data_IF_162808649267
#
_entry.id   IF_162808649267
#
_cell.length_a   1.000
_cell.length_b   1.000
_cell.length_c   1.000
_cell.angle_alpha   90.00
_cell.angle_beta   90.00
_cell.angle_gamma   90.00
#
_symmetry.space_group_name_H-M   'P 1'
#
loop_
_entity.id
_entity.type
_entity.pdbx_description
1 polymer ?
#
# COMPACT_ATOMS: atom_id res chain seq x y z
N UNK A 1 -2.35 -10.86 12.84
CA UNK A 1 -2.51 -10.21 11.77
C UNK A 1 -1.32 -8.90 11.82
N UNK A 2 -0.32 -8.64 10.84
CA UNK A 2 0.21 -7.51 11.61
C UNK A 2 -0.23 -6.33 10.94
N UNK A 3 0.06 -5.32 12.11
CA UNK A 3 -0.50 -4.05 11.81
C UNK A 3 -0.31 -3.82 10.20
N UNK A 4 0.80 -3.56 9.72
CA UNK A 4 0.35 -3.43 8.05
C UNK A 4 -0.13 -3.91 7.73
N UNK A 5 -0.82 -5.59 7.46
CA UNK A 5 -2.16 -5.95 7.29
C UNK A 5 -3.20 -5.58 7.25
N UNK A 6 -3.48 -4.87 8.51
CA UNK A 6 -4.96 -4.31 9.09
C UNK A 6 -4.72 -3.13 8.42
N UNK A 7 -3.68 -2.41 8.53
CA UNK A 7 -3.71 -0.80 7.69
C UNK A 7 -4.00 -0.79 6.07
N UNK A 8 -2.97 -1.77 5.56
CA UNK A 8 -3.42 -2.09 4.06
C UNK A 8 -5.19 -2.31 3.88
N UNK A 9 -5.88 -3.39 4.23
CA UNK A 9 -6.97 -3.93 4.30
C UNK A 9 -7.84 -2.67 4.58
N UNK A 10 -7.62 -1.78 5.21
CA UNK A 10 -8.64 -0.50 5.88
C UNK A 10 -8.28 0.52 4.37
N UNK A 11 -6.85 0.79 4.18
CA UNK A 11 -6.77 1.87 2.85
C UNK A 11 -7.66 1.55 1.65
N UNK A 12 -7.65 -0.39 1.33
CA UNK A 12 -7.90 -0.54 -0.14
C UNK A 12 -10.03 -0.25 -0.09
N UNK A 13 -9.94 -0.46 1.51
CA UNK A 13 -11.65 -1.30 1.40
C UNK A 13 -11.55 -2.49 1.48
N UNK A 14 -10.75 -3.65 2.18
CA UNK A 14 -10.69 -5.09 1.74
C UNK A 14 -11.21 -5.73 3.14
N UNK A 15 -12.07 -6.42 3.07
CA UNK A 15 -12.67 -7.29 4.71
C UNK A 15 -11.39 -7.37 5.64
N UNK A 16 -11.37 -7.22 6.98
CA UNK A 16 -10.50 -7.42 8.02
C UNK A 16 -10.23 -9.32 8.28
N UNK A 17 -11.23 -9.69 8.08
CA UNK A 17 -11.53 -10.88 8.57
C UNK A 17 -11.84 -11.84 7.71
N UNK A 18 -11.19 -11.50 6.18
CA UNK A 18 -11.01 -12.65 5.19
C UNK A 18 -10.05 -13.41 5.32
N UNK A 19 -9.74 -14.23 4.93
CA UNK A 19 -8.35 -14.97 4.56
C UNK A 19 -8.34 -15.09 2.94
N UNK A 20 -7.48 -14.41 2.83
CA UNK A 20 -6.82 -14.34 1.35
C UNK A 20 -6.51 -15.56 1.10
N UNK A 21 -6.71 -15.91 -0.59
CA UNK A 21 -6.40 -17.28 -0.97
C UNK A 21 -5.73 -16.40 -2.50
N UNK A 22 -5.46 -17.22 -3.56
CA UNK A 22 -4.99 -17.04 -4.93
C UNK A 22 -5.83 -16.11 -5.85
N UNK A 23 -7.59 -16.65 -5.50
CA UNK A 23 -8.21 -15.56 -6.22
C UNK A 23 -8.75 -14.54 -5.93
N UNK A 24 -8.33 -14.51 -4.64
CA UNK A 24 -8.77 -12.30 -4.63
C UNK A 24 -7.95 -11.55 -4.74
N UNK A 25 -6.38 -12.29 -5.11
CA UNK A 25 -5.57 -10.94 -5.91
C UNK A 25 -5.99 -10.36 -6.85
N UNK A 26 -6.63 -10.61 -7.87
CA UNK A 26 -7.76 -9.63 -8.67
C UNK A 26 -8.27 -8.74 -8.26
N UNK A 27 -9.15 -8.68 -7.51
CA UNK A 27 -9.91 -8.07 -6.51
C UNK A 27 -8.76 -6.85 -5.62
N UNK A 28 -8.08 -7.83 -4.77
CA UNK A 28 -7.00 -6.50 -3.92
C UNK A 28 -6.39 -5.65 -5.10
N UNK A 29 -5.99 -6.17 -5.78
CA UNK A 29 -5.21 -5.75 -7.24
C UNK A 29 -6.37 -4.50 -7.81
N UNK A 30 -7.60 -4.25 -8.01
CA UNK A 30 -8.41 -3.83 -8.62
C UNK A 30 -8.53 -2.42 -7.22
N UNK A 31 -8.61 -3.38 -5.94
CA UNK A 31 -9.26 -2.07 -5.09
C UNK A 31 -7.45 -1.13 -4.72
N UNK A 32 -6.67 -1.81 -4.67
CA UNK A 32 -5.66 -0.79 -4.59
C UNK A 32 -5.49 0.17 -5.71
N UNK A 33 -5.54 0.01 -7.05
CA UNK A 33 -5.53 0.61 -8.14
C UNK A 33 -6.66 1.55 -8.02
N UNK A 34 -7.78 1.31 -7.99
CA UNK A 34 -8.89 2.74 -7.28
C UNK A 34 -8.58 3.62 -6.56
N UNK A 35 -7.61 2.92 -4.91
CA UNK A 35 -7.51 4.01 -3.80
C UNK A 35 -6.14 4.28 -3.57
N UNK A 36 -5.13 3.84 -4.08
CA UNK A 36 -4.04 4.16 -4.06
C UNK A 36 -3.12 4.55 -4.94
N UNK A 37 -2.83 6.17 -5.19
CA UNK A 37 -2.94 7.22 -6.43
C UNK A 37 -1.31 6.53 -6.82
N UNK A 38 -0.94 6.63 -8.32
CA UNK A 38 0.28 6.56 -8.98
C UNK A 38 0.82 8.09 -8.54
N UNK A 39 1.85 8.41 -8.17
CA UNK A 39 2.20 9.94 -7.85
C UNK A 39 3.70 9.97 -8.00
N UNK A 40 4.35 10.92 -8.10
CA UNK A 40 5.70 11.26 -7.94
C UNK A 40 5.94 12.71 -7.06
N UNK A 41 5.20 13.08 -6.18
CA UNK A 41 5.26 14.58 -5.36
C UNK A 41 6.16 14.52 -4.61
N UNK A 42 6.40 13.76 -3.95
CA UNK A 42 7.71 13.77 -2.90
C UNK A 42 8.94 13.96 -3.48
N UNK A 43 8.98 13.38 -4.92
CA UNK A 43 10.27 13.93 -6.07
C UNK A 43 10.30 15.19 -6.63
N UNK A 44 8.93 15.42 -6.55
CA UNK A 44 8.80 17.06 -7.12
C UNK A 44 9.24 18.43 -6.09
N UNK A 45 8.68 17.91 -4.93
CA UNK A 45 8.93 18.63 -3.57
C UNK A 45 10.32 18.34 -2.96
N UNK A 46 11.45 17.55 -3.41
CA UNK A 46 12.48 17.02 -2.47
C UNK A 46 12.15 16.46 -1.43
N UNK A 47 11.20 15.95 -1.18
CA UNK A 47 11.02 15.46 0.17
C UNK A 47 10.62 13.75 -0.09
N UNK A 48 12.09 12.72 -0.52
CA UNK A 48 11.96 11.65 -0.96
C UNK A 48 12.73 11.39 0.72
N UNK A 49 11.85 9.45 1.20
CA UNK A 49 12.40 8.94 2.44
C UNK A 49 12.85 7.67 1.77
N UNK A 50 14.14 6.98 2.40
CA UNK A 50 14.76 6.09 2.47
C UNK A 50 13.13 4.52 2.16
N UNK A 51 13.89 3.31 0.93
CA UNK A 51 12.80 2.70 1.02
C UNK A 51 12.52 1.61 1.73
N UNK A 52 12.44 2.24 3.06
CA UNK A 52 12.15 1.57 4.39
C UNK A 52 10.35 0.83 4.35
N UNK A 53 10.16 -0.18 5.56
CA UNK A 53 8.70 -0.61 5.67
C UNK A 53 8.01 -0.18 6.57
N UNK A 54 8.66 0.79 7.59
CA UNK A 54 8.27 2.07 8.31
C UNK A 54 7.86 3.68 7.37
N UNK A 55 9.18 3.43 6.67
CA UNK A 55 8.67 5.01 5.87
C UNK A 55 7.57 4.76 4.65
N UNK A 56 7.28 3.14 3.97
CA UNK A 56 6.20 2.74 3.70
C UNK A 56 4.70 2.82 4.31
N UNK A 57 5.04 2.49 5.36
CA UNK A 57 4.09 2.27 6.11
C UNK A 57 3.26 3.78 5.94
N UNK A 58 4.21 4.36 6.86
CA UNK A 58 3.73 5.91 7.10
C UNK A 58 3.46 6.73 5.95
N UNK A 59 4.13 6.26 4.78
CA UNK A 59 3.73 7.61 3.60
C UNK A 59 2.14 6.40 2.90
N UNK A 60 2.15 5.70 2.69
CA UNK A 60 0.89 4.98 1.89
C UNK A 60 -0.36 4.07 2.83
N UNK A 61 0.20 4.31 4.16
CA UNK A 61 -1.03 4.03 4.91
C UNK A 61 -1.65 4.79 6.09
N UNK A 62 -0.69 5.61 6.32
CA UNK A 62 -1.06 6.99 7.17
C UNK A 62 -1.17 7.96 7.04
N UNK A 63 -0.32 8.50 6.07
CA UNK A 63 -0.67 10.03 5.13
C UNK A 63 -1.99 10.15 3.91
N UNK A 64 -1.91 8.78 3.87
CA UNK A 64 -3.21 8.36 2.75
C UNK A 64 -2.07 8.76 1.18
N UNK A 65 -1.12 8.91 1.09
CA UNK A 65 -0.19 9.30 -0.31
C UNK A 65 -0.34 8.44 -1.05
N UNK A 66 -0.14 8.14 -2.32
CA UNK A 66 0.18 7.48 -3.43
C UNK A 66 1.90 6.99 -3.45
N UNK A 67 2.44 6.53 -4.69
CA UNK A 67 3.97 6.46 -4.71
C UNK A 67 4.02 6.39 -6.60
N UNK A 68 5.30 5.85 -6.66
CA UNK A 68 5.81 5.26 -8.04
C UNK A 68 6.43 3.73 -7.64
N UNK A 69 5.95 2.72 -8.78
CA UNK A 69 6.14 2.06 -8.89
C UNK A 69 6.96 0.97 -7.77
N UNK A 70 8.15 1.72 -7.37
CA UNK A 70 8.98 1.47 -6.13
C UNK A 70 8.09 1.34 -4.49
N UNK A 71 7.33 2.22 -4.89
CA UNK A 71 6.50 2.18 -3.61
C UNK A 71 5.23 1.35 -3.79
N UNK A 72 4.89 1.49 -4.38
CA UNK A 72 3.36 0.91 -4.88
C UNK A 72 3.75 -0.85 -4.50
N UNK A 73 4.66 -1.15 -5.12
CA UNK A 73 5.18 -2.82 -5.59
C UNK A 73 5.65 -3.41 -4.32
N UNK A 74 6.28 -2.21 -3.04
CA UNK A 74 6.69 -2.71 -2.09
C UNK A 74 6.04 -3.16 -0.70
N UNK A 75 5.03 -1.83 -1.32
CA UNK A 75 3.77 -2.10 -0.14
C UNK A 75 2.77 -3.26 -0.25
N UNK A 76 2.62 -3.50 -1.09
CA UNK A 76 2.39 -4.85 -1.88
C UNK A 76 2.89 -5.95 -1.50
N UNK A 77 4.22 -6.39 -1.71
CA UNK A 77 5.36 -7.16 -1.35
C UNK A 77 4.72 -7.31 -0.02
N UNK A 78 4.64 -6.17 1.06
CA UNK A 78 4.47 -6.60 2.56
C UNK A 78 3.61 -6.98 2.98
N UNK A 79 2.70 -6.43 1.93
CA UNK A 79 1.07 -6.93 2.53
C UNK A 79 0.71 -8.39 2.58
N UNK A 80 1.63 -8.83 0.91
CA UNK A 80 1.11 -10.34 1.08
C UNK A 80 2.20 -11.50 1.68
N UNK A 81 3.26 -11.03 2.09
CA UNK A 81 3.97 -11.40 3.33
C UNK A 81 3.28 -11.86 4.91
#
# INVERSE_FOLDING_TARGET
>A
MSNLNLLFRERIGFPINKNITFEDLDIILEKTAKTIPFENLCIMSKNTSELTKNNLINKILHKKQGGLCYDLNAILYLFLL
#
